data_IF_603802276571
#
_entry.id   IF_603802276571
#
_cell.length_a   1.000
_cell.length_b   1.000
_cell.length_c   1.000
_cell.angle_alpha   90.00
_cell.angle_beta   90.00
_cell.angle_gamma   90.00
#
_symmetry.space_group_name_H-M   'P 1'
#
loop_
_entity.id
_entity.type
_entity.pdbx_description
1 polymer ?
#
# COMPACT_ATOMS: atom_id res chain seq x y z
N UNK A 1 -1.15 -7.86 -5.79
CA UNK A 1 -2.13 -9.11 -5.63
C UNK A 1 -1.37 -9.87 -4.43
N UNK A 2 -2.50 -10.07 -3.26
CA UNK A 2 -2.69 -10.81 -2.06
C UNK A 2 -2.22 -12.35 -2.49
N UNK A 3 -1.48 -12.96 -2.01
CA UNK A 3 -1.36 -14.61 -1.85
C UNK A 3 -2.76 -14.96 -0.28
N UNK A 4 -3.92 -15.40 -1.02
CA UNK A 4 -4.82 -15.03 -0.62
C UNK A 4 -5.13 -16.83 -0.41
N UNK A 5 -5.53 -17.87 0.97
CA UNK A 5 -5.91 -19.09 1.09
C UNK A 5 -6.70 -19.04 2.42
N UNK A 6 -7.96 -20.43 2.23
CA UNK A 6 -8.14 -20.32 3.56
C UNK A 6 -7.35 -21.39 4.65
N UNK A 7 -6.35 -21.98 4.42
CA UNK A 7 -5.36 -22.18 4.90
C UNK A 7 -4.03 -21.24 4.57
N UNK A 8 -3.20 -21.13 5.85
CA UNK A 8 -1.85 -20.40 5.94
C UNK A 8 -1.08 -21.14 4.57
N UNK A 9 -0.77 -20.12 3.49
CA UNK A 9 0.25 -20.78 2.61
C UNK A 9 1.77 -20.63 3.16
N UNK A 10 1.96 -21.93 2.67
CA UNK A 10 3.94 -21.75 2.70
C UNK A 10 4.53 -21.25 1.82
N UNK A 11 5.76 -21.24 1.89
CA UNK A 11 6.42 -19.92 0.95
C UNK A 11 6.51 -20.42 -0.14
N UNK A 12 6.43 -21.90 -0.91
CA UNK A 12 6.26 -22.47 -1.61
C UNK A 12 5.31 -22.35 -2.90
N UNK A 13 4.08 -22.27 -1.88
CA UNK A 13 2.20 -22.37 -2.61
C UNK A 13 2.40 -20.90 -3.24
N UNK A 14 2.78 -20.10 -2.11
CA UNK A 14 2.77 -18.20 -1.79
C UNK A 14 3.97 -18.15 -3.46
N UNK A 15 5.15 -18.33 -3.72
CA UNK A 15 5.95 -18.01 -4.49
C UNK A 15 5.38 -18.64 -5.71
N UNK A 16 4.83 -19.80 -5.73
CA UNK A 16 4.18 -20.87 -7.13
C UNK A 16 2.95 -19.62 -7.95
N UNK A 17 2.44 -19.44 -7.01
CA UNK A 17 1.48 -18.22 -7.71
C UNK A 17 1.74 -17.10 -7.89
N UNK A 18 2.66 -16.55 -7.12
CA UNK A 18 3.46 -15.06 -7.95
C UNK A 18 4.41 -15.35 -8.89
N UNK A 19 5.33 -16.86 -9.41
CA UNK A 19 6.09 -17.17 -10.38
C UNK A 19 5.02 -17.73 -11.87
N UNK A 20 4.00 -18.16 -11.31
CA UNK A 20 2.79 -18.55 -12.48
C UNK A 20 1.75 -17.28 -13.25
N UNK A 21 1.82 -15.80 -12.19
CA UNK A 21 1.37 -14.77 -12.17
C UNK A 21 1.91 -14.07 -13.33
N UNK A 22 3.57 -13.90 -13.00
CA UNK A 22 4.39 -13.52 -13.49
C UNK A 22 5.02 -13.78 -14.72
N UNK A 23 4.57 -14.95 -15.58
CA UNK A 23 4.73 -15.50 -16.86
C UNK A 23 3.20 -15.06 -17.28
N UNK A 24 2.36 -15.26 -16.99
CA UNK A 24 0.92 -14.99 -17.47
C UNK A 24 0.53 -13.52 -18.05
N UNK A 25 0.90 -12.55 -16.96
CA UNK A 25 0.53 -11.29 -17.58
C UNK A 25 1.79 -10.33 -18.09
N UNK A 26 1.71 -9.35 -18.88
CA UNK A 26 2.16 -8.70 -19.55
C UNK A 26 2.60 -7.26 -19.02
N UNK A 27 1.91 -7.15 -18.10
CA UNK A 27 2.00 -5.71 -17.06
C UNK A 27 3.10 -5.87 -16.05
N UNK A 28 3.12 -4.80 -14.79
CA UNK A 28 3.98 -5.11 -13.58
C UNK A 28 2.80 -5.84 -12.92
N UNK A 29 3.32 -6.28 -11.85
CA UNK A 29 2.76 -6.70 -11.03
C UNK A 29 3.17 -6.50 -9.21
N UNK A 30 2.27 -5.49 -8.35
CA UNK A 30 2.92 -5.41 -7.24
C UNK A 30 2.00 -6.88 -6.42
N UNK A 31 3.14 -7.46 -5.78
CA UNK A 31 3.01 -8.62 -4.43
C UNK A 31 2.76 -7.10 -3.40
N UNK A 32 1.52 -8.33 -2.65
CA UNK A 32 0.78 -7.98 -1.33
C UNK A 32 0.47 -8.48 -0.32
N UNK A 33 1.20 -7.99 0.79
CA UNK A 33 1.40 -8.66 1.79
C UNK A 33 0.13 -9.05 2.57
N UNK A 34 -0.11 -10.29 2.98
CA UNK A 34 -1.12 -10.64 4.10
C UNK A 34 -0.69 -11.41 5.31
N UNK A 35 -0.09 -10.05 6.66
CA UNK A 35 -0.03 -10.78 7.81
C UNK A 35 -0.33 -11.86 8.54
N UNK A 36 -2.06 -11.76 8.30
CA UNK A 36 -3.08 -13.19 8.67
C UNK A 36 -2.62 -14.34 8.04
N UNK A 37 -1.95 -14.26 7.07
CA UNK A 37 -1.99 -15.73 5.98
C UNK A 37 -0.45 -16.08 5.94
N UNK A 38 0.17 -14.86 5.26
CA UNK A 38 2.12 -14.86 4.69
C UNK A 38 2.33 -13.58 4.97
N UNK A 39 2.99 -13.69 5.91
CA UNK A 39 4.49 -12.46 5.75
C UNK A 39 5.66 -12.90 5.10
N UNK A 40 5.70 -12.10 4.29
CA UNK A 40 7.34 -11.73 3.58
C UNK A 40 8.40 -11.84 4.45
N UNK A 41 9.67 -12.59 4.06
CA UNK A 41 11.10 -12.43 4.73
C UNK A 41 11.72 -11.86 3.43
N UNK A 42 12.98 -11.65 4.14
CA UNK A 42 14.15 -11.04 2.60
C UNK A 42 14.57 -12.06 1.70
N UNK A 43 14.49 -13.36 2.95
CA UNK A 43 14.74 -14.73 1.29
C UNK A 43 14.09 -14.74 0.44
N UNK A 44 12.39 -14.17 0.91
CA UNK A 44 11.04 -14.41 0.10
C UNK A 44 11.00 -13.15 -1.21
N UNK A 45 11.64 -12.01 -0.48
CA UNK A 45 11.63 -10.53 -1.42
C UNK A 45 12.51 -11.26 -2.54
N UNK A 46 13.97 -11.63 -2.13
CA UNK A 46 14.81 -11.98 -3.12
C UNK A 46 14.33 -13.07 -4.38
N UNK A 47 13.60 -13.73 -4.11
CA UNK A 47 12.81 -14.71 -5.37
C UNK A 47 11.91 -14.47 -5.76
N UNK A 48 11.20 -13.20 -5.05
CA UNK A 48 10.28 -12.46 -5.78
C UNK A 48 10.87 -11.49 -7.04
N UNK A 49 11.89 -10.96 -6.22
CA UNK A 49 12.70 -10.19 -7.57
C UNK A 49 13.29 -10.53 -8.75
N UNK A 50 13.14 -11.65 -8.41
CA UNK A 50 13.61 -12.81 -9.99
C UNK A 50 12.46 -12.84 -11.07
N UNK A 51 11.45 -12.18 -10.87
CA UNK A 51 10.34 -12.69 -11.21
C UNK A 51 10.41 -11.85 -12.27
N UNK A 52 10.30 -11.91 -13.60
CA UNK A 52 10.07 -10.73 -14.92
C UNK A 52 9.06 -9.88 -14.36
N UNK A 53 8.00 -9.95 -13.66
CA UNK A 53 6.56 -8.56 -13.48
C UNK A 53 6.55 -8.47 -12.17
N UNK A 54 7.52 -8.70 -11.46
CA UNK A 54 7.72 -8.51 -10.01
C UNK A 54 8.66 -7.60 -10.20
N UNK A 55 7.86 -5.74 -9.35
CA UNK A 55 8.73 -5.06 -9.21
C UNK A 55 8.75 -4.30 -8.36
N UNK A 56 7.49 -4.38 -7.27
CA UNK A 56 6.88 -3.32 -6.33
C UNK A 56 6.58 -4.28 -5.20
N UNK A 57 6.86 -4.46 -3.85
CA UNK A 57 5.45 -5.07 -2.80
C UNK A 57 4.48 -3.89 -2.39
N UNK A 58 3.89 -4.66 -1.79
CA UNK A 58 2.71 -3.38 -0.54
C UNK A 58 2.66 -3.94 0.20
N UNK A 59 3.48 -3.73 1.84
CA UNK A 59 3.82 -4.52 2.97
C UNK A 59 2.69 -3.46 3.96
N UNK A 60 2.22 -4.38 5.07
CA UNK A 60 1.30 -4.24 5.65
C UNK A 60 1.20 -3.49 7.16
N UNK A 61 2.93 -2.93 7.10
CA UNK A 61 3.54 -2.07 8.58
C UNK A 61 4.43 -1.86 8.13
N UNK A 62 4.63 -0.45 9.02
CA UNK A 62 5.82 0.51 9.19
C UNK A 62 7.27 -0.45 9.46
N UNK A 63 7.00 -0.98 10.23
CA UNK A 63 8.53 -1.78 10.95
C UNK A 63 8.68 -2.91 9.85
N UNK A 64 7.63 -3.58 9.43
CA UNK A 64 8.01 -4.39 8.39
C UNK A 64 9.03 -3.73 7.21
N UNK A 65 8.46 -3.08 6.32
CA UNK A 65 9.20 -1.94 4.92
C UNK A 65 10.32 -1.12 6.18
N UNK A 66 10.45 -0.70 7.17
CA UNK A 66 12.41 -0.68 7.74
C UNK A 66 12.79 -1.77 8.00
N UNK A 67 12.32 -2.87 8.31
CA UNK A 67 13.10 -4.10 8.01
C UNK A 67 13.86 -4.54 6.82
N UNK A 68 12.81 -4.37 5.49
CA UNK A 68 13.24 -5.60 4.27
C UNK A 68 13.78 -4.40 3.68
N UNK A 69 14.02 -3.11 3.94
CA UNK A 69 13.76 -1.60 2.74
C UNK A 69 15.58 -2.20 2.29
N UNK A 70 15.87 -2.57 3.43
CA UNK A 70 17.85 -3.04 3.41
C UNK A 70 17.87 -4.06 2.29
N UNK A 71 17.25 -4.76 2.29
CA UNK A 71 17.41 -6.34 1.72
C UNK A 71 16.75 -6.67 0.15
N UNK A 72 16.66 -5.49 -0.25
CA UNK A 72 15.66 -5.78 -2.08
C UNK A 72 16.05 -4.58 -2.65
N UNK A 73 15.76 -4.41 -4.14
CA UNK A 73 15.92 -3.33 -4.62
C UNK A 73 14.00 -3.01 -5.31
N UNK A 74 13.56 -3.65 -4.56
CA UNK A 74 12.01 -3.36 -5.29
C UNK A 74 11.62 -2.71 -4.43
N UNK A 75 10.31 -2.04 -5.54
CA UNK A 75 9.69 -0.72 -4.86
C UNK A 75 8.62 -1.25 -3.61
N UNK A 76 9.30 -1.23 -2.44
CA UNK A 76 8.27 -1.23 -1.14
C UNK A 76 7.29 -0.14 -1.05
N UNK A 77 6.22 -0.68 -0.74
CA UNK A 77 4.92 0.56 0.18
C UNK A 77 4.13 -0.22 0.57
N UNK A 78 3.53 1.18 1.08
CA UNK A 78 2.69 1.18 2.55
C UNK A 78 1.11 0.84 2.26
N UNK A 79 0.49 -0.23 2.70
CA UNK A 79 -0.69 -0.54 2.17
C UNK A 79 -1.84 0.30 3.11
N UNK A 80 -1.14 0.65 3.77
CA UNK A 80 -2.50 1.52 4.95
C UNK A 80 -2.54 3.06 5.20
N UNK A 81 -3.16 4.04 5.14
CA UNK A 81 -3.04 5.65 4.83
C UNK A 81 -2.77 6.01 6.08
N UNK A 82 -3.80 5.09 7.29
CA UNK A 82 -3.03 6.04 8.59
C UNK A 82 -2.14 5.79 9.37
N UNK A 83 -1.10 5.42 8.28
CA UNK A 83 0.68 4.90 8.53
C UNK A 83 1.47 5.44 7.52
N UNK A 84 0.34 6.15 6.54
CA UNK A 84 1.51 5.97 5.31
C UNK A 84 2.78 7.01 5.17
N UNK A 85 2.92 8.05 6.21
CA UNK A 85 3.83 8.90 5.99
C UNK A 85 4.59 8.31 6.53
N UNK A 86 4.41 7.65 8.23
CA UNK A 86 5.63 6.55 8.63
C UNK A 86 6.48 5.55 7.89
N UNK A 87 5.63 4.73 7.06
CA UNK A 87 6.06 3.59 6.27
C UNK A 87 7.15 4.57 5.35
N UNK A 88 6.52 5.66 4.82
CA UNK A 88 7.70 6.65 3.45
C UNK A 88 9.11 7.01 4.56
N UNK A 89 8.88 7.10 5.98
CA UNK A 89 10.27 7.39 6.65
C UNK A 89 11.21 6.18 6.96
N UNK A 90 10.25 5.08 6.90
CA UNK A 90 10.65 3.56 7.13
C UNK A 90 11.55 2.94 5.78
N UNK A 91 11.54 3.42 4.86
CA UNK A 91 12.03 3.40 3.09
C UNK A 91 11.33 2.62 2.33
N UNK A 92 9.45 3.41 2.70
CA UNK A 92 9.10 2.75 1.57
C UNK A 92 8.84 3.91 0.76
N UNK A 93 8.81 3.37 -0.65
CA UNK A 93 8.98 3.81 -1.69
C UNK A 93 7.69 4.55 -2.60
N UNK A 94 6.21 4.19 -1.91
CA UNK A 94 4.67 3.80 -2.64
C UNK A 94 3.79 4.25 -1.39
N UNK A 95 2.81 4.53 -1.56
CA UNK A 95 1.39 4.21 -0.99
C UNK A 95 0.07 4.17 -1.36
N UNK A 96 0.31 3.23 -0.90
CA UNK A 96 -1.14 2.43 -1.82
C UNK A 96 -2.72 2.42 -1.02
N UNK A 97 -3.00 3.45 -1.39
CA UNK A 97 -4.11 4.47 -0.49
C UNK A 97 -5.52 4.12 -0.42
N UNK A 98 -6.18 4.25 0.62
CA UNK A 98 -8.02 4.55 0.09
C UNK A 98 -8.23 6.06 0.05
N UNK A 99 -7.78 6.53 0.63
CA UNK A 99 -8.14 8.57 0.40
C UNK A 99 -8.02 8.93 -0.94
N UNK A 100 -6.23 8.37 -1.23
CA UNK A 100 -6.09 8.64 -2.91
C UNK A 100 -7.02 8.45 -3.55
N UNK A 101 -7.84 7.79 -3.83
CA UNK A 101 -9.52 7.30 -4.89
C UNK A 101 -10.68 8.47 -4.26
N UNK A 102 -10.14 9.25 -3.03
CA UNK A 102 -11.48 9.89 -2.93
C UNK A 102 -11.23 11.38 -2.34
N UNK A 103 -10.04 11.66 -2.20
CA UNK A 103 -9.51 12.92 -1.89
C UNK A 103 -7.68 13.10 -2.27
N UNK A 104 -7.81 12.46 -3.76
CA UNK A 104 -6.24 12.74 -4.54
C UNK A 104 -5.97 13.82 -4.62
N UNK A 105 -6.49 15.53 -4.45
CA UNK A 105 -5.63 16.50 -3.66
C UNK A 105 -5.08 17.02 -2.71
N UNK A 106 -5.56 15.70 -1.63
CA UNK A 106 -4.98 16.26 -0.48
C UNK A 106 -3.61 14.74 -0.06
N UNK A 107 -4.19 14.07 -0.66
CA UNK A 107 -3.03 12.75 -0.56
C UNK A 107 -2.05 13.38 -1.36
N UNK A 108 -1.74 13.23 -2.80
CA UNK A 108 -0.93 14.26 -3.44
C UNK A 108 0.31 15.35 -2.99
N UNK A 109 -0.74 15.95 -2.56
CA UNK A 109 -0.12 17.15 -1.95
C UNK A 109 0.78 16.97 -0.74
N UNK A 110 -0.09 15.81 0.32
CA UNK A 110 0.91 15.46 1.28
C UNK A 110 1.78 14.36 1.17
N UNK A 111 1.87 13.70 -0.09
CA UNK A 111 3.11 12.65 -0.33
C UNK A 111 4.28 13.37 -0.92
N UNK A 112 4.10 14.68 -1.80
CA UNK A 112 4.98 15.46 -2.47
C UNK A 112 5.78 16.12 -1.31
N UNK A 113 4.91 16.81 -0.32
CA UNK A 113 5.53 17.77 0.77
C UNK A 113 6.37 16.61 1.70
N UNK A 114 6.20 15.48 1.72
CA UNK A 114 7.06 14.33 2.37
C UNK A 114 8.36 13.83 2.09
N UNK A 115 7.87 13.87 0.86
CA UNK A 115 9.32 13.72 -0.85
C UNK A 115 10.14 14.68 -0.80
N UNK A 116 9.85 15.79 -0.78
CA UNK A 116 10.63 17.16 -0.35
C UNK A 116 11.01 17.33 0.70
N UNK A 117 10.92 16.63 2.00
CA UNK A 117 11.27 17.01 3.34
C UNK A 117 10.48 18.47 3.86
N UNK A 118 9.42 18.66 3.52
CA UNK A 118 8.79 19.69 3.70
C UNK A 118 8.01 19.44 5.00
N UNK A 119 9.11 19.23 5.95
CA UNK A 119 8.09 19.23 7.31
C UNK A 119 7.06 20.36 7.98
N UNK A 120 6.86 21.46 7.49
CA UNK A 120 6.40 22.20 7.94
C UNK A 120 5.01 21.91 7.41
N UNK A 121 5.41 21.96 5.67
CA UNK A 121 3.92 21.72 4.87
C UNK A 121 3.28 20.51 5.38
N UNK A 122 4.06 19.00 5.49
CA UNK A 122 3.16 17.98 6.20
C UNK A 122 2.98 18.35 7.40
N UNK A 123 3.13 19.16 8.66
CA UNK A 123 2.17 19.08 9.80
C UNK A 123 0.94 20.05 9.67
N UNK A 124 1.45 21.02 8.86
CA UNK A 124 -0.06 21.79 8.62
C UNK A 124 -0.94 21.02 7.57
N UNK A 125 -0.87 19.75 6.48
CA UNK A 125 -1.33 19.04 5.80
C UNK A 125 -2.50 17.89 7.08
N UNK A 126 -1.29 18.13 7.71
CA UNK A 126 -1.92 16.69 8.94
C UNK A 126 -2.74 16.91 10.18
N UNK A 127 -2.36 18.28 10.51
CA UNK A 127 -3.15 18.97 11.77
C UNK A 127 -4.42 19.09 11.38
N UNK A 128 -4.69 19.54 9.99
CA UNK A 128 -6.08 19.86 9.33
C UNK A 128 -6.65 18.64 9.21
N UNK A 129 -6.40 17.80 9.29
CA UNK A 129 -7.05 16.40 8.74
C UNK A 129 -7.01 15.24 10.28
N UNK A 130 -6.77 15.86 11.55
CA UNK A 130 -6.25 15.02 12.50
C UNK A 130 -8.09 14.16 12.89
N UNK A 131 -9.29 14.67 12.71
CA UNK A 131 -10.16 13.84 12.51
C UNK A 131 -10.54 12.86 11.88
N UNK A 132 -10.15 13.01 10.62
CA UNK A 132 -9.74 12.15 9.50
C UNK A 132 -9.19 10.52 9.88
N UNK A 133 -7.89 10.90 10.46
CA UNK A 133 -6.78 10.05 10.46
C UNK A 133 -7.03 9.19 11.70
N UNK A 134 -8.43 9.66 12.31
CA UNK A 134 -8.86 9.65 14.07
C UNK A 134 -9.80 8.03 13.40
N UNK A 135 -10.36 8.55 12.56
CA UNK A 135 -11.43 7.51 11.84
C UNK A 135 -10.92 6.66 11.05
N UNK A 136 -9.86 6.51 10.59
CA UNK A 136 -9.17 5.50 10.24
C UNK A 136 -8.23 4.32 10.90
N UNK A 137 -7.80 5.22 11.71
CA UNK A 137 -7.24 4.07 13.30
C UNK A 137 -8.64 3.70 13.39
N UNK A 138 -9.49 3.88 13.98
CA UNK A 138 -10.65 3.47 14.24
C UNK A 138 -11.41 2.63 13.72
N UNK A 139 -11.96 2.68 11.91
CA UNK A 139 -12.76 1.75 11.60
C UNK A 139 -12.54 1.44 10.19
N UNK A 140 -10.75 1.60 9.94
CA UNK A 140 -10.13 1.23 8.99
C UNK A 140 -10.18 1.60 7.33
N UNK A 141 -8.91 1.98 6.45
CA UNK A 141 -9.23 3.22 5.49
C UNK A 141 -10.45 2.44 4.47
N UNK A 142 -10.99 1.01 4.24
CA UNK A 142 -11.60 1.19 3.11
C UNK A 142 -13.04 1.48 3.52
N UNK A 143 -13.38 1.50 4.95
CA UNK A 143 -14.75 1.74 5.52
C UNK A 143 -15.11 3.14 5.63
N UNK A 144 -13.96 3.83 5.34
CA UNK A 144 -13.79 5.80 5.63
C UNK A 144 -13.96 6.15 4.68
N UNK A 145 -13.01 5.53 3.22
CA UNK A 145 -13.23 6.21 1.75
C UNK A 145 -14.14 6.10 1.51
N UNK A 146 -15.06 4.91 1.88
CA UNK A 146 -16.60 4.31 1.38
C UNK A 146 -17.38 5.47 2.16
N UNK A 147 -17.20 6.15 3.42
CA UNK A 147 -18.57 7.02 3.93
C UNK A 147 -17.82 8.32 3.34
N UNK A 148 -17.04 8.88 2.79
CA UNK A 148 -16.31 9.84 2.21
C UNK A 148 -16.53 9.89 0.80
N UNK A 149 -17.17 8.87 -0.24
CA UNK A 149 -17.40 8.46 -1.09
C UNK A 149 -18.66 9.01 -1.37
N UNK A 150 -19.76 8.23 -0.31
CA UNK A 150 -21.13 8.59 -0.24
C UNK A 150 -21.77 9.88 0.02
N UNK A 151 -21.17 10.48 0.61
CA UNK A 151 -20.89 12.24 0.74
C UNK A 151 -20.24 12.86 -0.13
N UNK A 152 -19.73 12.43 -0.97
CA UNK A 152 -18.95 13.88 -1.43
C UNK A 152 -20.01 13.99 -3.26
N UNK A 153 -20.35 15.07 -3.58
CA UNK A 153 -21.68 15.18 -4.98
C UNK A 153 -20.66 14.05 -6.29
N UNK A 154 -21.13 13.03 -6.38
CA UNK A 154 -20.97 12.21 -7.86
C UNK A 154 -20.71 12.97 -8.80
N UNK A 155 -19.34 13.46 -9.10
CA UNK A 155 -18.58 14.00 -10.13
C UNK A 155 -19.01 12.54 -11.33
N UNK A 156 -20.21 12.06 -11.39
CA UNK A 156 -20.39 11.15 -13.45
C UNK A 156 -20.80 10.02 -12.44
N UNK A 157 -21.90 9.42 -12.60
CA UNK A 157 -22.71 8.07 -12.44
C UNK A 157 -22.30 6.85 -13.16
N UNK A 158 -21.63 5.91 -12.56
CA UNK A 158 -21.16 4.71 -13.49
C UNK A 158 -22.02 4.52 -15.01
N UNK A 159 -20.85 4.50 -15.97
CA UNK A 159 -21.81 3.95 -16.87
C UNK A 159 -22.37 2.77 -16.67
N UNK A 160 -24.02 2.49 -16.73
CA UNK A 160 -25.19 1.73 -16.68
C UNK A 160 -24.37 0.64 -17.97
N UNK A 161 -24.17 -1.19 -17.38
CA UNK A 161 -24.38 -2.17 -18.31
C UNK A 161 -25.36 -2.41 -19.12
#
# INVERSE_FOLDING_TARGET
MEPVGYHGLTEDEAFGLYSAVSQLVSTPVTADENPSGFAFSPVFLRKLSALPRIDAVSLAGTSHVKALSKHTDLALGIGSDAVALEGIDAGGTSWYSAIGGVLPGFSVALARARREGDDARVAKLTASEEPLWELMRRYGDARVAAAIATDLPNETPWPSR
#
